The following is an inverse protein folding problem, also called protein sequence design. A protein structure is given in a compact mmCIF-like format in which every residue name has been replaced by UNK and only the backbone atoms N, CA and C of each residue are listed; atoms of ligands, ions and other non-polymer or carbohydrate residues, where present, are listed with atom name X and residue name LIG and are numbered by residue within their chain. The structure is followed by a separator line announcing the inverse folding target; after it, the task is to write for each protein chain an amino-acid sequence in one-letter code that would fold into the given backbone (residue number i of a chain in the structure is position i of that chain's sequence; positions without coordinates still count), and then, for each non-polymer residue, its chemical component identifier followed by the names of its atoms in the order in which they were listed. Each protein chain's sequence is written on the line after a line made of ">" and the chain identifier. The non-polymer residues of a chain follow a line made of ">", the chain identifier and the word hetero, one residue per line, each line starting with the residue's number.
data_IF_606471655261
#
_entry.id   IF_606471655261
#
_cell.length_a   1.000
_cell.length_b   1.000
_cell.length_c   1.000
_cell.angle_alpha   90.00
_cell.angle_beta   90.00
_cell.angle_gamma   90.00
#
_symmetry.space_group_name_H-M   'P 1'
#
loop_
_entity.id
_entity.type
_entity.pdbx_description
1 polymer ?
#
# COMPACT_ATOMS: atom_id res chain seq x y z
N UNK A 1 30.66 -13.45 42.84
CA UNK A 1 30.71 -13.86 41.22
C UNK A 1 30.00 -15.49 41.49
N UNK A 2 29.00 -15.53 41.04
CA UNK A 2 28.44 -17.19 40.94
C UNK A 2 28.51 -17.32 39.46
N UNK A 3 29.56 -18.24 39.12
CA UNK A 3 28.59 -19.20 37.97
C UNK A 3 27.84 -19.98 38.09
N UNK A 4 26.89 -20.17 37.10
CA UNK A 4 26.08 -21.03 37.04
C UNK A 4 26.10 -21.70 35.97
N UNK A 5 26.15 -22.75 35.47
CA UNK A 5 26.43 -23.75 34.33
C UNK A 5 24.75 -24.05 34.38
N UNK A 6 24.29 -23.78 32.68
CA UNK A 6 23.16 -24.82 32.74
C UNK A 6 23.35 -26.19 31.98
N UNK A 7 23.33 -27.17 32.60
CA UNK A 7 23.52 -28.30 32.01
C UNK A 7 22.91 -28.76 30.77
N UNK A 8 23.30 -29.25 29.22
CA UNK A 8 23.18 -30.31 28.36
C UNK A 8 21.92 -30.71 29.03
N UNK A 9 20.95 -30.93 28.05
CA UNK A 9 19.56 -32.24 28.41
C UNK A 9 19.25 -32.22 27.38
N UNK A 10 19.51 -33.73 26.53
CA UNK A 10 18.92 -35.10 25.60
C UNK A 10 18.43 -34.54 24.97
N UNK A 11 19.00 -34.55 23.21
CA UNK A 11 18.09 -34.84 22.14
C UNK A 11 18.19 -36.55 22.29
N UNK A 12 16.81 -36.38 22.66
CA UNK A 12 15.79 -37.78 22.65
C UNK A 12 14.29 -37.41 22.44
N UNK A 13 13.47 -36.86 21.50
CA UNK A 13 12.55 -36.72 20.83
C UNK A 13 12.29 -36.79 19.59
N UNK A 14 13.07 -37.67 18.61
CA UNK A 14 12.00 -38.23 17.52
C UNK A 14 10.93 -38.01 17.53
N UNK A 15 10.21 -36.69 17.77
CA UNK A 15 8.39 -36.56 17.21
C UNK A 15 8.31 -35.60 16.13
N UNK A 16 8.04 -36.12 15.06
CA UNK A 16 6.91 -35.97 14.27
C UNK A 16 6.78 -34.54 14.13
N UNK A 17 7.21 -33.44 13.35
CA UNK A 17 6.39 -32.69 12.67
C UNK A 17 7.22 -32.17 11.61
N UNK A 18 7.11 -32.97 10.31
CA UNK A 18 6.70 -32.08 8.90
C UNK A 18 5.10 -31.73 9.39
N UNK A 19 5.52 -30.49 9.94
CA UNK A 19 4.12 -29.78 9.60
C UNK A 19 4.63 -28.43 8.91
N UNK A 20 4.02 -28.84 8.02
CA UNK A 20 3.19 -27.98 6.93
C UNK A 20 4.23 -26.29 6.69
N UNK A 21 5.04 -26.06 5.96
CA UNK A 21 5.64 -25.06 5.61
C UNK A 21 4.77 -24.08 4.99
N UNK A 22 3.70 -24.63 4.47
CA UNK A 22 2.57 -24.26 3.55
C UNK A 22 1.75 -22.96 4.71
N UNK A 23 1.72 -23.23 5.89
CA UNK A 23 0.50 -22.78 6.82
C UNK A 23 1.39 -21.31 7.76
N UNK A 24 2.95 -21.25 7.25
CA UNK A 24 3.72 -20.40 8.13
C UNK A 24 3.81 -18.90 7.18
N UNK A 25 2.95 -18.79 5.40
CA UNK A 25 3.07 -17.80 4.95
C UNK A 25 1.51 -17.84 4.24
N UNK A 26 0.86 -18.13 5.01
CA UNK A 26 -1.25 -17.93 4.83
C UNK A 26 -0.54 -16.30 5.03
N UNK A 27 -1.28 -15.47 3.72
CA UNK A 27 -1.84 -14.20 3.60
C UNK A 27 -2.38 -13.22 4.32
N UNK A 28 -2.79 -14.40 4.99
CA UNK A 28 -3.45 -13.43 6.82
C UNK A 28 -2.54 -13.52 8.12
N UNK A 29 -1.34 -13.94 8.08
CA UNK A 29 -0.25 -13.96 9.14
C UNK A 29 0.88 -13.28 8.79
N UNK A 30 0.51 -13.16 7.29
CA UNK A 30 2.31 -12.60 6.94
C UNK A 30 2.81 -11.46 7.19
N UNK A 31 3.94 -11.45 8.22
CA UNK A 31 4.48 -10.65 8.39
C UNK A 31 4.91 -9.35 7.39
N UNK A 32 5.19 -9.64 6.35
CA UNK A 32 5.04 -8.89 5.12
C UNK A 32 3.96 -7.86 4.91
N UNK A 33 2.63 -8.30 4.63
CA UNK A 33 1.61 -7.79 4.69
C UNK A 33 1.15 -6.97 5.67
N UNK A 34 1.96 -7.52 6.95
CA UNK A 34 1.42 -6.46 8.09
C UNK A 34 2.03 -4.97 8.30
N UNK A 35 3.77 -5.70 7.64
CA UNK A 35 4.65 -4.39 7.55
C UNK A 35 4.20 -3.25 6.29
N UNK A 36 3.43 -3.76 5.37
CA UNK A 36 3.29 -3.05 4.29
C UNK A 36 1.59 -2.43 4.55
N UNK A 37 0.78 -3.06 5.37
CA UNK A 37 -0.35 -2.26 6.39
C UNK A 37 0.23 -1.08 7.02
N UNK A 38 0.98 -1.12 7.60
CA UNK A 38 1.51 -0.17 8.53
C UNK A 38 2.51 1.07 7.73
N UNK A 39 2.97 0.89 6.83
CA UNK A 39 3.35 1.99 6.01
C UNK A 39 2.82 2.42 5.14
N UNK A 40 1.22 2.05 4.56
CA UNK A 40 0.84 2.57 3.74
C UNK A 40 0.14 4.23 4.23
N UNK A 41 -0.24 4.39 5.09
CA UNK A 41 -0.42 5.67 5.80
C UNK A 41 0.19 6.94 5.21
N UNK A 42 1.76 6.03 5.54
CA UNK A 42 2.91 7.19 5.07
C UNK A 42 2.89 7.28 4.34
N UNK A 43 2.82 6.23 2.86
CA UNK A 43 2.89 6.29 1.46
C UNK A 43 1.90 7.24 1.21
N UNK A 44 0.52 7.22 1.32
CA UNK A 44 -0.62 7.92 1.24
C UNK A 44 -0.33 9.12 1.44
N UNK A 45 0.47 9.68 2.59
CA UNK A 45 0.37 10.88 2.83
C UNK A 45 1.35 11.99 1.78
N UNK A 46 2.35 11.13 1.10
CA UNK A 46 2.89 11.80 0.42
C UNK A 46 1.91 12.14 -1.52
N UNK A 47 1.07 11.64 -1.25
CA UNK A 47 0.39 11.99 -1.97
C UNK A 47 -0.43 13.37 -2.29
N UNK A 48 -0.47 13.63 -3.52
CA UNK A 48 -1.67 15.29 -3.02
C UNK A 48 -3.29 15.23 -2.40
N UNK A 49 -3.59 16.19 -2.26
CA UNK A 49 -5.16 16.07 -2.04
C UNK A 49 -5.89 15.27 -3.05
N UNK A 50 -5.68 15.94 -4.12
CA UNK A 50 -6.27 15.30 -5.23
C UNK A 50 -5.71 13.98 -5.79
N UNK A 51 -4.71 13.59 -5.67
CA UNK A 51 -4.48 12.38 -5.95
C UNK A 51 -4.82 11.20 -4.63
N UNK A 52 -5.30 11.96 -3.51
CA UNK A 52 -6.09 11.22 -2.66
C UNK A 52 -7.39 10.91 -2.75
N UNK A 53 -8.39 11.94 -3.12
CA UNK A 53 -9.41 11.56 -3.38
C UNK A 53 -10.14 10.92 -5.04
N UNK A 54 -9.25 11.07 -5.82
CA UNK A 54 -9.00 9.97 -6.81
C UNK A 54 -8.55 8.50 -6.38
N UNK A 55 -7.95 8.46 -5.62
CA UNK A 55 -7.39 7.13 -4.87
C UNK A 55 -8.43 6.27 -4.39
N UNK A 56 -9.32 7.29 -3.15
CA UNK A 56 -10.70 6.68 -2.94
C UNK A 56 -11.60 6.50 -3.67
N UNK A 57 -12.08 7.11 -4.42
CA UNK A 57 -13.09 7.13 -6.21
C UNK A 57 -12.42 5.57 -6.54
N UNK A 58 -11.46 5.33 -6.91
CA UNK A 58 -10.88 4.03 -7.82
C UNK A 58 -10.76 2.87 -6.79
N UNK A 59 -10.91 2.34 -5.16
CA UNK A 59 -10.89 2.17 -4.16
C UNK A 59 -12.50 1.61 -4.16
N UNK A 60 -13.36 2.80 -4.39
CA UNK A 60 -14.88 2.60 -4.45
C UNK A 60 -15.11 1.99 -5.55
N UNK A 61 -14.57 1.99 -6.66
CA UNK A 61 -15.35 1.27 -8.26
C UNK A 61 -14.07 -0.35 -8.07
N UNK A 62 -13.74 -0.46 -7.37
CA UNK A 62 -13.01 -1.87 -7.09
C UNK A 62 -13.62 -2.49 -6.11
N UNK A 63 -14.29 -1.67 -5.30
CA UNK A 63 -15.17 -2.52 -4.03
C UNK A 63 -16.61 -2.99 -4.78
N UNK A 64 -17.34 -2.51 -6.17
CA UNK A 64 -17.81 -2.53 -7.00
C UNK A 64 -17.92 -3.56 -8.12
N UNK A 65 -16.43 -4.07 -8.10
CA UNK A 65 -15.65 -4.91 -8.71
C UNK A 65 -16.13 -4.49 -10.05
N UNK A 66 -15.91 -3.63 -10.24
CA UNK A 66 -15.27 -3.32 -11.82
C UNK A 66 -14.14 -3.44 -12.54
N UNK A 67 -13.78 -3.59 -13.75
CA UNK A 67 -12.63 -4.10 -14.21
C UNK A 67 -11.40 -2.84 -14.04
N UNK A 68 -10.18 -3.39 -14.30
CA UNK A 68 -8.80 -2.12 -14.28
C UNK A 68 -9.28 -1.11 -15.27
N UNK A 69 -9.74 -1.09 -16.61
CA UNK A 69 -9.85 -0.33 -17.59
C UNK A 69 -11.06 0.61 -17.48
N UNK A 70 -12.23 -0.05 -16.71
CA UNK A 70 -13.30 0.84 -16.02
C UNK A 70 -12.44 1.61 -14.96
N UNK A 71 -12.09 1.22 -13.70
CA UNK A 71 -11.67 2.32 -12.76
C UNK A 71 -10.23 3.14 -13.67
N UNK A 72 -9.80 2.63 -15.00
CA UNK A 72 -8.50 3.76 -15.47
C UNK A 72 -9.66 4.67 -15.75
N UNK A 73 -10.69 4.65 -16.47
CA UNK A 73 -11.57 5.37 -17.23
C UNK A 73 -12.25 6.22 -16.16
N UNK A 74 -12.58 5.79 -15.13
CA UNK A 74 -13.35 6.61 -14.05
C UNK A 74 -12.51 7.74 -13.59
N UNK A 75 -11.55 7.10 -13.54
CA UNK A 75 -10.11 8.10 -12.72
C UNK A 75 -10.10 9.31 -14.26
N UNK A 76 -9.64 9.06 -15.03
CA UNK A 76 -9.43 9.80 -16.33
C UNK A 76 -10.65 10.70 -16.39
N UNK A 77 -12.18 10.50 -16.49
CA UNK A 77 -13.29 11.58 -16.22
C UNK A 77 -13.15 11.98 -14.93
N UNK A 78 -12.08 12.24 -13.93
CA UNK A 78 -12.45 12.73 -12.49
C UNK A 78 -10.99 13.65 -12.57
N UNK A 79 -9.94 13.65 -13.59
CA UNK A 79 -8.68 14.03 -13.37
C UNK A 79 -8.80 15.72 -12.68
N UNK A 80 -9.88 16.48 -12.96
CA UNK A 80 -9.88 17.47 -12.83
C UNK A 80 -10.24 18.11 -11.19
N UNK A 81 -10.00 16.85 -10.43
CA UNK A 81 -10.31 16.69 -8.91
C UNK A 81 -9.05 17.01 -8.75
N UNK A 82 -8.34 17.10 -9.31
CA UNK A 82 -6.71 17.45 -9.25
C UNK A 82 -6.94 18.75 -9.08
N UNK A 83 -7.04 19.91 -9.72
CA UNK A 83 -6.72 20.94 -10.23
C UNK A 83 -7.35 21.57 -9.11
N UNK A 84 -8.58 21.48 -8.00
CA UNK A 84 -9.21 22.03 -6.57
C UNK A 84 -8.63 22.43 -5.91
N UNK A 85 -7.43 22.05 -5.53
CA UNK A 85 -6.83 22.58 -4.04
C UNK A 85 -6.11 24.09 -4.25
N UNK A 86 -6.87 24.66 -3.84
CA UNK A 86 -6.18 26.46 -3.88
C UNK A 86 -5.78 26.39 -2.33
N UNK A 87 -5.48 25.43 -1.58
CA UNK A 87 -4.65 25.39 -0.17
C UNK A 87 -3.15 26.14 -0.55
N UNK A 88 -2.81 27.16 0.42
CA UNK A 88 -1.61 27.62 0.34
C UNK A 88 -1.07 26.76 1.16
N UNK A 89 -1.16 25.87 1.94
CA UNK A 89 -0.36 24.87 2.12
C UNK A 89 0.12 23.68 1.06
N UNK A 90 -0.66 23.24 0.53
CA UNK A 90 -0.24 22.36 -0.68
C UNK A 90 0.31 22.98 -2.06
N UNK A 91 -0.07 24.18 -1.96
CA UNK A 91 0.88 25.39 -2.93
C UNK A 91 2.06 25.27 -2.50
N UNK A 92 2.66 25.55 -1.50
CA UNK A 92 3.99 25.36 -0.74
C UNK A 92 4.84 24.01 -0.62
N UNK A 93 4.19 22.98 -0.70
CA UNK A 93 4.44 21.50 -0.81
C UNK A 93 5.21 21.45 -2.40
N UNK A 94 4.07 21.57 -2.86
CA UNK A 94 3.80 21.34 -4.63
C UNK A 94 5.33 22.07 -5.17
N UNK A 95 5.56 23.34 -4.61
CA UNK A 95 6.75 24.23 -5.03
C UNK A 95 7.29 23.90 -4.47
N UNK A 96 7.78 23.22 -3.77
CA UNK A 96 9.50 23.20 -3.20
C UNK A 96 9.74 21.33 -3.72
N UNK A 97 8.23 20.58 -4.39
CA UNK A 97 8.73 19.47 -4.56
C UNK A 97 8.86 19.34 -6.25
N UNK A 98 8.75 20.50 -6.66
CA UNK A 98 8.78 20.43 -8.08
C UNK A 98 9.52 19.87 -8.65
N UNK A 99 10.29 21.21 -8.50
CA UNK A 99 11.83 20.55 -9.21
C UNK A 99 12.96 19.15 -8.86
N UNK A 100 12.27 18.10 -7.72
CA UNK A 100 12.88 16.97 -7.52
C UNK A 100 11.60 15.68 -8.42
N UNK A 101 10.27 16.58 -8.17
CA UNK A 101 9.27 15.60 -9.49
C UNK A 101 9.10 16.13 -10.98
N UNK A 102 10.04 17.04 -11.07
CA UNK A 102 9.82 17.47 -12.79
C UNK A 102 11.81 16.70 -13.34
N UNK A 103 12.39 15.91 -12.39
CA UNK A 103 13.41 15.54 -12.74
C UNK A 103 13.32 14.03 -12.92
N UNK A 104 12.49 13.41 -11.75
CA UNK A 104 12.41 11.91 -11.54
C UNK A 104 11.00 11.56 -12.37
N UNK A 105 9.74 12.12 -12.58
CA UNK A 105 9.15 12.28 -14.23
C UNK A 105 8.89 13.42 -15.11
N UNK A 106 9.30 13.01 -16.11
CA UNK A 106 9.02 14.50 -17.33
C UNK A 106 7.90 14.67 -17.10
N UNK A 107 8.03 15.21 -18.82
CA UNK A 107 6.47 16.26 -18.36
C UNK A 107 4.91 15.47 -18.02
N UNK A 108 4.21 16.27 -17.30
CA UNK A 108 3.05 15.89 -16.53
C UNK A 108 1.93 15.19 -17.28
N UNK A 109 1.94 13.97 -18.27
CA UNK A 109 1.64 13.01 -19.10
C UNK A 109 -0.08 12.58 -17.88
N UNK A 110 -1.59 13.16 -18.35
CA UNK A 110 -2.36 12.10 -17.38
C UNK A 110 -2.54 10.87 -17.40
N UNK A 111 -2.12 10.66 -18.89
CA UNK A 111 -2.05 8.82 -18.24
C UNK A 111 -0.72 8.57 -17.66
N UNK A 112 -0.39 8.91 -17.25
CA UNK A 112 0.61 8.31 -16.51
C UNK A 112 -0.02 8.56 -14.75
N UNK A 113 -0.63 9.60 -14.98
CA UNK A 113 -1.27 10.11 -13.60
C UNK A 113 -1.71 8.68 -13.41
N UNK A 114 -3.35 8.97 -14.29
CA UNK A 114 -4.05 7.65 -13.96
C UNK A 114 -3.96 6.55 -13.94
N UNK A 115 -2.62 5.93 -14.56
CA UNK A 115 -1.55 4.47 -14.21
C UNK A 115 -0.99 4.77 -13.03
N UNK A 116 -0.54 6.03 -12.24
CA UNK A 116 -0.16 5.92 -11.22
C UNK A 116 -1.02 5.69 -10.01
N UNK A 117 -2.04 6.22 -10.05
CA UNK A 117 -3.15 6.20 -8.97
C UNK A 117 -3.98 4.89 -9.27
N UNK A 118 -4.38 4.32 -10.06
CA UNK A 118 -4.51 3.06 -10.46
C UNK A 118 -3.98 1.98 -9.56
N UNK A 119 -2.57 1.75 -10.18
CA UNK A 119 -1.76 0.96 -9.57
C UNK A 119 -2.01 1.21 -7.66
N UNK A 120 -2.07 2.45 -7.52
CA UNK A 120 -1.80 2.49 -5.89
C UNK A 120 -3.18 2.01 -5.36
N UNK A 121 -4.08 2.19 -6.00
CA UNK A 121 -5.44 1.67 -5.48
C UNK A 121 -5.97 0.70 -5.56
N UNK A 122 -5.32 0.08 -6.76
CA UNK A 122 -5.76 -1.63 -6.61
C UNK A 122 -4.57 -2.36 -5.82
N UNK A 123 -3.06 -1.50 -5.05
CA UNK A 123 -2.60 -2.01 -4.28
C UNK A 123 -3.32 -1.85 -2.67
N UNK A 124 -3.69 -0.60 -2.31
CA UNK A 124 -4.23 -0.73 -1.07
C UNK A 124 -5.83 -1.50 -1.51
N UNK A 125 -6.57 -1.56 -1.97
CA UNK A 125 -7.67 -2.14 -2.00
C UNK A 125 -7.36 -3.66 -1.55
N UNK A 126 -5.98 -4.36 -2.57
CA UNK A 126 -5.71 -5.68 -2.40
C UNK A 126 -5.61 -6.10 -1.01
N UNK A 127 -4.64 -5.23 -0.64
CA UNK A 127 -3.95 -5.01 0.96
C UNK A 127 -5.33 -4.89 1.88
N UNK A 128 -6.16 -4.37 1.77
CA UNK A 128 -7.24 -4.10 2.71
C UNK A 128 -8.03 -5.53 2.83
N UNK A 129 -8.23 -5.97 1.58
CA UNK A 129 -8.81 -7.02 1.56
C UNK A 129 -8.48 -8.39 2.58
N UNK A 130 -7.47 -8.46 2.44
CA UNK A 130 -6.21 -9.35 3.56
C UNK A 130 -6.58 -9.18 5.09
N UNK A 131 -7.70 -9.13 5.20
CA UNK A 131 -8.31 -9.08 6.95
C UNK A 131 -7.84 -9.97 7.58
N UNK A 132 -6.95 -9.96 8.74
CA UNK A 132 -7.11 -11.19 9.94
C UNK A 132 -8.40 -11.51 10.11
N UNK A 133 -8.34 -12.82 10.37
CA UNK A 133 -9.72 -13.23 10.99
C UNK A 133 -9.66 -12.69 12.60
N UNK A 134 -9.86 -11.85 13.07
CA UNK A 134 -10.41 -11.47 14.43
C UNK A 134 -11.18 -12.49 14.92
N UNK A 135 -10.33 -13.55 15.66
CA UNK A 135 -11.46 -14.47 16.35
C UNK A 135 -11.40 -14.10 17.80
#
# INVERSE_FOLDING_TARGET
>A
MACVVFQSGGQDQERKHKKRRGELYSVQTSLIVAALKKMLPIGLNMCTPGDQELISLAKTRYLLKDTDDEVKDHIHQNLHLREKSEDPAVRWQLNLYKDILTKTEGAPDPNRVVDRIQRISAAVFNLEQVRPHTS
#
